data_IF_241209639827
#
_entry.id   IF_241209639827
#
_cell.length_a   1.000
_cell.length_b   1.000
_cell.length_c   1.000
_cell.angle_alpha   90.00
_cell.angle_beta   90.00
_cell.angle_gamma   90.00
#
_symmetry.space_group_name_H-M   'P 1'
#
loop_
_entity.id
_entity.type
_entity.pdbx_description
1 polymer ?
#
# COMPACT_ATOMS: atom_id res chain seq x y z
N UNK A 1 -0.39 17.15 -15.48
CA UNK A 1 -0.55 15.30 -15.75
C UNK A 1 -0.50 14.38 -14.41
N UNK A 2 0.15 15.07 -12.99
CA UNK A 2 -0.52 14.17 -11.66
C UNK A 2 -1.78 14.35 -11.35
N UNK A 3 -2.87 15.20 -11.39
CA UNK A 3 -3.91 15.35 -11.00
C UNK A 3 -4.52 14.49 -11.65
N UNK A 4 -4.81 14.32 -12.88
CA UNK A 4 -5.43 13.25 -13.85
C UNK A 4 -4.73 11.78 -13.34
N UNK A 5 -3.86 11.14 -13.01
CA UNK A 5 -3.18 9.72 -12.41
C UNK A 5 -4.12 9.58 -10.88
N UNK A 6 -3.92 10.73 -9.93
CA UNK A 6 -4.43 10.91 -8.90
C UNK A 6 -5.59 10.26 -8.61
N UNK A 7 -6.21 11.04 -9.54
CA UNK A 7 -8.04 11.04 -9.93
C UNK A 7 -8.22 9.73 -10.23
N UNK A 8 -7.70 8.61 -11.12
CA UNK A 8 -7.92 7.89 -11.78
C UNK A 8 -7.29 6.49 -10.48
N UNK A 9 -6.44 6.43 -9.60
CA UNK A 9 -5.65 5.33 -8.58
C UNK A 9 -7.39 6.06 -7.41
N UNK A 10 -7.66 7.42 -6.73
CA UNK A 10 -8.94 7.38 -6.31
C UNK A 10 -10.35 6.54 -6.69
N UNK A 11 -10.64 6.82 -8.26
CA UNK A 11 -11.69 5.69 -8.82
C UNK A 11 -11.45 4.28 -8.69
N UNK A 12 -10.48 3.90 -8.95
CA UNK A 12 -9.61 2.64 -9.28
C UNK A 12 -9.48 2.01 -7.89
N UNK A 13 -9.13 2.65 -6.73
CA UNK A 13 -8.92 2.02 -5.39
C UNK A 13 -10.17 1.42 -4.40
N UNK A 14 -11.30 1.59 -5.04
CA UNK A 14 -12.30 0.81 -4.42
C UNK A 14 -12.34 -0.36 -3.82
N UNK A 15 -12.37 -1.66 -4.05
CA UNK A 15 -11.90 -3.17 -3.63
C UNK A 15 -10.94 -3.27 -2.16
N UNK A 16 -9.98 -2.60 -2.47
CA UNK A 16 -9.19 -2.71 -1.40
C UNK A 16 -9.28 -1.33 -0.31
N UNK A 17 -10.00 -0.16 -0.61
CA UNK A 17 -10.76 0.22 0.69
C UNK A 17 -11.56 0.09 1.36
N UNK A 18 -12.77 -1.03 0.58
CA UNK A 18 -13.73 -1.95 1.30
C UNK A 18 -13.31 -3.06 2.04
N UNK A 19 -12.40 -3.72 1.61
CA UNK A 19 -11.96 -4.44 2.30
C UNK A 19 -10.86 -4.09 3.32
N UNK A 20 -10.08 -2.96 3.69
CA UNK A 20 -9.84 -2.50 4.75
C UNK A 20 -10.37 -1.58 5.62
N UNK A 21 -11.36 -0.77 5.51
CA UNK A 21 -12.48 -0.66 6.35
C UNK A 21 -13.41 -1.65 6.69
N UNK A 22 -13.76 -3.36 6.00
CA UNK A 22 -13.93 -4.27 6.93
C UNK A 22 -12.97 -4.64 8.21
N UNK A 23 -11.43 -4.99 7.66
CA UNK A 23 -10.35 -4.88 8.70
C UNK A 23 -10.28 -3.72 9.96
N UNK A 24 -10.46 -2.70 9.52
CA UNK A 24 -10.99 -1.90 10.43
C UNK A 24 -11.88 -1.74 11.27
N UNK A 25 -12.73 -2.42 10.80
CA UNK A 25 -14.26 -2.82 11.91
C UNK A 25 -14.04 -3.38 12.64
N UNK A 26 -12.88 -4.91 12.64
CA UNK A 26 -12.48 -5.57 13.44
C UNK A 26 -11.70 -5.18 14.68
N UNK A 27 -11.32 -3.79 14.42
CA UNK A 27 -10.15 -3.28 15.65
C UNK A 27 -11.10 -2.65 16.97
N UNK A 28 -12.56 -2.97 16.77
CA UNK A 28 -13.41 -2.62 17.89
C UNK A 28 -12.79 -1.53 18.38
N UNK A 29 -13.26 0.11 17.54
CA UNK A 29 -12.47 1.37 18.05
C UNK A 29 -13.70 1.61 19.25
N UNK A 30 -13.44 2.17 19.99
CA UNK A 30 -13.82 2.88 21.03
C UNK A 30 -14.15 4.33 20.41
N UNK A 31 -13.98 5.27 19.64
CA UNK A 31 -14.24 6.18 19.20
C UNK A 31 -13.20 7.49 19.73
N UNK A 32 -12.35 7.36 20.59
CA UNK A 32 -11.78 7.97 21.18
C UNK A 32 -9.77 7.98 21.04
N UNK A 33 -9.75 6.85 19.91
CA UNK A 33 -8.45 6.99 19.46
C UNK A 33 -7.38 7.88 18.77
N UNK A 34 -6.26 7.91 19.12
CA UNK A 34 -5.43 9.08 18.30
C UNK A 34 -4.51 7.84 16.87
N UNK A 35 -5.40 8.00 15.88
CA UNK A 35 -4.48 6.99 14.84
C UNK A 35 -3.57 7.53 13.73
N UNK A 36 -2.61 7.00 13.54
CA UNK A 36 -1.75 7.39 12.44
C UNK A 36 -2.13 6.71 10.94
N UNK A 37 -2.44 6.80 10.03
CA UNK A 37 -2.61 6.16 8.30
C UNK A 37 -1.47 6.29 7.38
N UNK A 38 -0.28 5.16 7.83
CA UNK A 38 1.06 5.57 7.31
C UNK A 38 0.84 4.95 5.90
N UNK A 39 1.35 5.85 4.54
CA UNK A 39 0.86 5.90 3.04
C UNK A 39 -0.71 5.78 2.61
N UNK A 40 -1.06 7.39 3.69
CA UNK A 40 -2.70 7.34 3.75
C UNK A 40 -3.13 7.61 1.85
N UNK A 41 -2.11 7.85 0.95
CA UNK A 41 -1.88 8.38 -0.65
C UNK A 41 -3.44 9.19 -0.51
N UNK A 42 -4.76 9.05 -1.60
CA UNK A 42 -5.18 10.18 -1.49
C UNK A 42 -6.49 10.63 -0.35
N UNK A 43 -6.39 9.88 0.56
CA UNK A 43 -6.64 10.19 1.99
C UNK A 43 -8.28 9.72 2.42
N UNK A 44 -8.46 9.04 1.13
CA UNK A 44 -9.74 8.15 1.68
C UNK A 44 -10.11 7.87 2.57
N UNK A 45 -9.32 5.96 2.77
CA UNK A 45 -9.38 5.77 4.32
C UNK A 45 -9.43 6.17 5.31
N UNK A 46 -8.34 7.45 5.65
CA UNK A 46 -8.41 8.19 7.16
C UNK A 46 -9.00 9.09 7.10
N UNK A 47 -9.85 9.41 5.77
CA UNK A 47 -11.28 10.35 5.98
C UNK A 47 -12.53 9.25 6.65
N UNK A 48 -12.43 8.18 6.27
CA UNK A 48 -13.55 7.40 6.90
C UNK A 48 -13.17 6.90 8.47
N UNK A 49 -11.93 6.70 8.65
CA UNK A 49 -11.64 6.36 9.83
C UNK A 49 -11.93 7.84 10.52
N UNK A 50 -11.46 8.75 10.22
CA UNK A 50 -11.63 10.02 11.14
C UNK A 50 -13.70 9.68 11.64
N UNK A 51 -14.26 9.51 10.46
CA UNK A 51 -16.10 9.67 11.59
C UNK A 51 -16.18 8.36 12.40
N UNK A 52 -15.26 7.61 12.51
CA UNK A 52 -15.53 6.57 13.50
C UNK A 52 -14.54 7.18 15.25
N UNK A 53 -14.61 8.08 14.62
CA UNK A 53 -13.45 8.44 15.92
C UNK A 53 -14.20 10.13 16.74
N UNK A 54 -15.04 9.94 16.58
CA UNK A 54 -16.04 11.63 17.21
C UNK A 54 -15.44 12.02 18.30
N UNK A 55 -14.49 11.31 19.47
CA UNK A 55 -14.12 12.01 20.48
C UNK A 55 -12.13 11.90 20.21
N UNK A 56 -12.16 11.17 19.10
CA UNK A 56 -10.35 10.36 18.80
C UNK A 56 -9.91 11.65 17.76
N UNK A 57 -8.61 11.23 17.23
CA UNK A 57 -7.95 11.90 16.37
C UNK A 57 -7.31 10.90 14.98
N UNK A 58 -7.05 11.55 13.53
CA UNK A 58 -6.33 10.53 12.87
C UNK A 58 -5.32 11.60 11.53
N UNK A 59 -4.21 11.07 11.81
CA UNK A 59 -3.39 11.44 11.26
C UNK A 59 -2.96 10.86 9.86
N UNK A 60 -2.99 11.39 8.59
CA UNK A 60 -3.10 10.60 7.18
C UNK A 60 -1.55 11.46 6.91
N UNK A 61 -0.63 10.47 6.75
CA UNK A 61 0.81 10.68 6.01
C UNK A 61 1.42 9.70 5.06
N UNK A 62 2.27 10.57 3.92
CA UNK A 62 2.07 10.32 2.71
C UNK A 62 3.71 10.74 2.70
N UNK A 63 4.70 10.15 1.42
CA UNK A 63 5.72 10.29 1.46
C UNK A 63 5.93 11.48 0.21
N UNK A 64 4.62 11.38 -1.07
CA UNK A 64 4.37 12.40 -1.55
C UNK A 64 3.53 13.75 -1.42
N UNK A 65 4.40 15.16 -1.66
CA UNK A 65 3.68 16.36 -1.23
C UNK A 65 2.43 16.32 -1.97
N UNK A 66 2.38 15.77 -3.35
CA UNK A 66 1.33 16.03 -3.92
C UNK A 66 -0.08 15.24 -4.01
N UNK A 67 0.29 14.32 -3.59
CA UNK A 67 -0.91 13.35 -2.91
C UNK A 67 -1.59 13.87 -1.20
N UNK A 68 -0.99 14.38 -0.83
CA UNK A 68 -1.12 14.99 0.81
C UNK A 68 -1.70 16.28 0.41
N UNK A 69 -1.75 17.30 -0.91
CA UNK A 69 -2.35 18.25 -1.38
C UNK A 69 -3.23 17.68 -1.62
N UNK A 70 -3.74 17.51 -2.47
CA UNK A 70 -4.41 16.21 -2.90
C UNK A 70 -5.65 16.09 -2.00
N UNK A 71 -5.00 15.12 -0.95
CA UNK A 71 -6.01 14.59 0.35
C UNK A 71 -6.40 16.17 1.38
N UNK A 72 -5.89 16.88 1.36
CA UNK A 72 -6.10 17.99 2.20
C UNK A 72 -7.51 18.80 1.53
N UNK A 73 -7.52 19.43 0.19
CA UNK A 73 -7.91 19.43 -0.78
C UNK A 73 -9.67 19.09 -0.57
N UNK A 74 -9.67 18.01 -0.78
CA UNK A 74 -10.22 16.68 -0.84
C UNK A 74 -11.37 16.65 0.32
N UNK A 75 -10.33 16.20 1.66
CA UNK A 75 -10.98 16.08 3.09
C UNK A 75 -10.90 17.53 3.83
N UNK A 76 -10.77 18.43 3.65
CA UNK A 76 -11.32 19.62 4.28
C UNK A 76 -11.74 19.76 5.77
N UNK A 77 -10.94 20.57 6.98
CA UNK A 77 -10.86 20.51 8.17
C UNK A 77 -12.45 21.06 8.55
N UNK A 78 -13.23 21.53 7.83
CA UNK A 78 -14.88 22.13 8.02
C UNK A 78 -15.63 20.61 8.27
N UNK A 79 -15.86 19.58 7.46
CA UNK A 79 -15.94 18.90 7.26
C UNK A 79 -15.46 17.25 7.95
N UNK A 80 -14.25 17.51 8.55
CA UNK A 80 -13.31 16.53 9.08
C UNK A 80 -12.98 17.22 10.01
N UNK A 81 -13.03 17.81 11.09
CA UNK A 81 -12.67 18.47 12.43
C UNK A 81 -11.56 17.82 13.29
N UNK A 82 -11.58 16.39 13.26
CA UNK A 82 -10.50 15.60 14.08
C UNK A 82 -8.96 14.93 13.01
N UNK A 83 -9.44 15.48 11.44
CA UNK A 83 -8.71 14.71 11.03
C UNK A 83 -7.37 16.29 9.95
N UNK A 84 -5.94 14.76 10.52
CA UNK A 84 -5.10 16.15 9.94
C UNK A 84 -4.36 15.20 8.46
N UNK A 85 -3.30 15.99 7.46
CA UNK A 85 -2.82 14.92 6.95
C UNK A 85 -1.61 15.99 6.44
N UNK A 86 -0.29 15.14 6.58
CA UNK A 86 1.03 15.46 6.53
C UNK A 86 2.04 14.86 5.72
N UNK A 87 2.92 15.14 5.20
CA UNK A 87 4.10 14.64 4.34
C UNK A 87 5.26 14.08 5.40
N UNK A 88 5.21 12.91 5.43
CA UNK A 88 6.49 12.22 6.16
C UNK A 88 6.62 10.69 5.61
N UNK A 89 7.83 10.30 5.75
CA UNK A 89 8.32 9.49 5.60
C UNK A 89 8.47 8.29 6.71
N UNK A 90 7.68 6.98 6.34
CA UNK A 90 7.73 6.27 7.52
C UNK A 90 8.92 5.27 8.28
N UNK A 91 9.95 5.48 7.40
CA UNK A 91 10.92 5.02 7.97
C UNK A 91 12.10 6.33 8.69
N UNK A 92 11.55 7.84 9.26
CA UNK A 92 12.00 8.45 9.89
C UNK A 92 10.71 9.54 10.35
N UNK A 93 9.68 8.32 10.99
CA UNK A 93 8.56 8.17 12.04
C UNK A 93 9.31 8.97 13.42
N UNK A 94 8.78 10.11 13.66
CA UNK A 94 9.56 11.09 14.91
C UNK A 94 8.08 10.92 16.05
N UNK A 95 7.57 9.82 15.99
CA UNK A 95 6.49 9.61 17.22
C UNK A 95 6.97 9.11 18.23
N UNK A 96 6.72 9.13 19.50
CA UNK A 96 6.99 8.59 20.85
C UNK A 96 5.84 8.02 21.58
N UNK A 97 4.91 6.97 21.72
CA UNK A 97 4.02 6.51 22.41
C UNK A 97 2.80 7.52 22.29
N UNK A 98 2.26 7.57 21.00
CA UNK A 98 1.26 8.74 20.45
C UNK A 98 0.37 8.21 20.56
N UNK A 99 -0.03 6.99 19.42
CA UNK A 99 -1.02 6.51 18.82
C UNK A 99 -1.34 5.27 19.56
N UNK A 100 -2.65 4.83 19.24
CA UNK A 100 -3.63 3.62 19.92
C UNK A 100 -3.49 2.36 18.85
N UNK A 101 -3.33 3.33 17.62
CA UNK A 101 -3.68 2.30 16.65
C UNK A 101 -2.42 3.06 15.16
N UNK A 102 -1.85 2.08 14.58
CA UNK A 102 -1.18 2.28 13.48
C UNK A 102 -1.72 1.60 12.47
N UNK A 103 -2.31 2.05 11.24
CA UNK A 103 -3.35 1.28 10.20
C UNK A 103 -1.91 1.98 8.71
N UNK A 104 -1.57 1.12 7.76
CA UNK A 104 -1.19 1.10 6.41
C UNK A 104 -1.76 0.29 5.20
N UNK A 105 -2.34 0.72 4.38
CA UNK A 105 -3.13 0.12 3.32
C UNK A 105 -2.60 0.40 1.95
N UNK A 106 -1.97 -0.69 1.31
CA UNK A 106 -1.08 -0.38 -0.08
C UNK A 106 0.09 0.24 -0.31
N UNK A 107 1.20 0.42 1.13
CA UNK A 107 1.99 1.44 1.35
C UNK A 107 3.45 0.30 1.52
N UNK A 108 3.40 -0.52 2.09
CA UNK A 108 4.62 -0.73 2.93
C UNK A 108 5.25 -2.18 1.82
N UNK A 109 4.83 -2.33 0.90
CA UNK A 109 5.40 -3.26 -0.14
C UNK A 109 6.15 -2.07 -0.86
N UNK A 110 6.74 -1.22 -1.08
CA UNK A 110 7.66 -0.38 -1.41
C UNK A 110 9.32 -0.41 -0.87
N UNK A 111 8.88 -0.60 0.56
CA UNK A 111 10.13 -0.90 1.45
C UNK A 111 10.94 -2.19 1.43
N UNK A 112 12.06 -2.29 1.38
CA UNK A 112 12.55 -3.55 1.15
C UNK A 112 12.84 -3.99 2.58
N UNK A 113 12.71 -3.19 3.78
CA UNK A 113 13.17 -4.23 4.45
C UNK A 113 12.39 -3.23 5.96
N UNK A 114 11.34 -4.31 6.44
CA UNK A 114 10.07 -3.74 7.02
C UNK A 114 11.08 -3.60 8.68
N UNK A 115 12.09 -4.38 9.21
CA UNK A 115 12.73 -4.07 10.47
C UNK A 115 12.18 -2.84 11.46
N UNK A 116 13.42 -1.79 10.42
CA UNK A 116 13.35 -0.40 10.75
C UNK A 116 12.12 0.09 11.10
N UNK A 117 10.99 -0.32 9.92
CA UNK A 117 9.17 0.51 10.00
C UNK A 117 8.71 -0.30 11.03
N UNK A 118 8.75 -1.50 11.00
CA UNK A 118 7.92 -1.95 12.50
C UNK A 118 8.98 -1.48 13.95
N UNK A 119 9.72 -1.26 13.84
CA UNK A 119 10.60 -0.51 14.91
C UNK A 119 9.79 1.06 14.98
N UNK A 120 10.03 1.89 14.37
CA UNK A 120 9.27 2.84 14.70
C UNK A 120 7.65 2.72 14.77
N UNK A 121 7.23 2.13 14.61
CA UNK A 121 5.60 1.70 14.88
C UNK A 121 5.58 1.26 16.21
N UNK A 122 6.51 0.46 16.46
CA UNK A 122 6.66 0.03 18.33
C UNK A 122 7.17 1.44 19.10
N UNK A 123 7.95 2.57 18.94
CA UNK A 123 8.26 3.57 19.42
C UNK A 123 6.66 4.63 19.29
N UNK A 124 6.02 4.93 18.12
CA UNK A 124 5.35 5.65 18.10
C UNK A 124 4.13 5.05 19.12
N UNK A 125 3.61 3.57 19.02
CA UNK A 125 2.87 3.40 19.82
C UNK A 125 2.55 3.75 21.34
N UNK A 126 1.18 3.64 21.83
CA UNK A 126 1.39 3.80 23.39
C UNK A 126 1.42 2.15 23.43
N UNK A 127 1.35 1.75 24.90
CA UNK A 127 0.92 0.87 25.65
C UNK A 127 -0.02 0.08 25.30
N UNK A 128 0.23 -1.32 24.78
CA UNK A 128 -0.98 -2.23 23.97
C UNK A 128 -1.31 -1.46 23.23
N UNK A 129 -0.47 -0.96 22.45
CA UNK A 129 -1.19 -0.15 20.85
C UNK A 129 -1.37 -1.70 19.62
N UNK A 130 -1.78 -0.97 18.90
CA UNK A 130 -2.10 -2.20 17.58
C UNK A 130 -1.34 -1.25 16.35
N UNK A 131 -1.30 -2.25 15.32
CA UNK A 131 -1.08 -2.05 13.68
C UNK A 131 -2.19 -3.13 13.47
N UNK A 132 -2.19 -2.42 12.11
CA UNK A 132 -3.14 -2.73 11.17
C UNK A 132 -2.55 -2.80 9.70
N UNK A 133 -2.16 -3.32 9.03
CA UNK A 133 -1.42 -3.26 7.69
C UNK A 133 -1.94 -4.36 6.81
N UNK A 134 -1.84 -4.22 5.78
CA UNK A 134 -2.56 -4.63 4.58
C UNK A 134 -1.57 -4.05 3.29
N UNK A 135 -0.64 -4.58 2.80
CA UNK A 135 0.03 -4.80 1.29
C UNK A 135 0.39 -5.76 0.87
N UNK A 136 1.15 -5.76 -0.65
CA UNK A 136 1.06 -7.48 -1.22
C UNK A 136 2.08 -8.05 -0.46
N UNK A 137 1.49 -9.28 -0.20
CA UNK A 137 2.09 -10.39 0.02
C UNK A 137 3.00 -11.03 -0.87
N UNK A 138 3.95 -12.45 -0.48
CA UNK A 138 4.57 -13.48 -1.34
C UNK A 138 3.57 -14.37 -2.14
N UNK A 139 3.69 -14.16 -3.38
CA UNK A 139 3.04 -14.85 -4.44
C UNK A 139 1.93 -13.98 -5.00
N UNK A 140 2.10 -12.69 -4.69
CA UNK A 140 1.18 -11.68 -5.38
C UNK A 140 1.64 -11.11 -6.89
N UNK A 141 0.73 -11.39 -7.75
CA UNK A 141 0.80 -11.14 -9.16
C UNK A 141 2.46 -11.61 -9.36
N UNK A 142 2.93 -13.11 -8.91
CA UNK A 142 4.07 -13.85 -9.18
C UNK A 142 4.60 -13.66 -10.92
N UNK A 143 3.91 -13.71 -11.96
CA UNK A 143 4.11 -13.79 -13.51
C UNK A 143 5.08 -12.42 -13.80
N UNK A 144 3.60 -11.44 -13.24
CA UNK A 144 4.45 -10.00 -13.37
C UNK A 144 5.63 -9.50 -12.81
N UNK A 145 5.53 -9.61 -11.48
CA UNK A 145 6.85 -9.56 -10.66
C UNK A 145 7.98 -10.12 -11.02
N UNK A 146 7.80 -11.18 -11.82
CA UNK A 146 9.20 -11.89 -12.49
C UNK A 146 9.75 -11.43 -13.80
N UNK A 147 8.81 -11.00 -14.44
CA UNK A 147 9.01 -10.39 -15.65
C UNK A 147 9.61 -8.70 -15.61
N UNK A 148 9.14 -8.15 -14.38
CA UNK A 148 9.40 -6.87 -13.70
C UNK A 148 11.39 -7.23 -13.68
N UNK A 149 11.25 -8.14 -12.96
CA UNK A 149 12.78 -8.23 -12.25
C UNK A 149 13.38 -8.81 -13.31
N UNK A 150 13.43 -9.65 -14.57
CA UNK A 150 14.11 -10.24 -15.02
C UNK A 150 14.48 -8.17 -16.06
N UNK A 151 13.59 -8.14 -16.39
CA UNK A 151 13.70 -7.04 -17.06
C UNK A 151 14.75 -6.02 -16.37
N UNK A 152 14.23 -5.66 -15.32
CA UNK A 152 15.23 -4.54 -14.72
C UNK A 152 16.88 -5.20 -14.33
N UNK A 153 17.38 -6.30 -15.09
CA UNK A 153 18.55 -6.93 -15.00
C UNK A 153 18.94 -6.49 -16.32
N UNK A 154 18.01 -6.40 -17.65
CA UNK A 154 18.66 -5.92 -18.47
C UNK A 154 19.31 -4.49 -18.31
N UNK A 155 20.22 -4.16 -19.00
CA UNK A 155 21.79 -3.23 -19.24
C UNK A 155 21.08 -2.07 -19.62
N UNK A 156 19.82 -2.20 -20.19
CA UNK A 156 19.15 -0.99 -21.35
C UNK A 156 18.59 -0.52 -19.91
N UNK A 157 17.91 -0.91 -19.05
CA UNK A 157 16.97 -0.86 -17.84
C UNK A 157 17.93 -0.60 -16.49
N UNK A 158 19.15 -0.68 -16.31
CA UNK A 158 19.78 -0.64 -14.86
C UNK A 158 20.03 0.39 -14.42
N UNK A 159 19.41 1.70 -14.89
CA UNK A 159 19.28 2.67 -13.63
C UNK A 159 17.62 2.76 -12.90
N UNK A 160 17.22 1.84 -13.44
CA UNK A 160 15.56 1.58 -12.71
C UNK A 160 15.60 0.16 -11.20
N UNK A 161 17.13 -0.44 -11.37
CA UNK A 161 16.94 -1.40 -10.86
C UNK A 161 16.41 -1.26 -8.89
N UNK A 162 16.18 0.33 -8.67
CA UNK A 162 15.50 0.23 -7.16
C UNK A 162 13.72 0.14 -7.28
N UNK A 163 13.22 -0.09 -8.51
CA UNK A 163 12.12 -0.50 -9.22
C UNK A 163 11.70 -1.71 -7.99
N UNK A 164 12.75 -2.36 -7.37
CA UNK A 164 12.03 -4.28 -6.34
C UNK A 164 11.20 -3.60 -5.63
N UNK A 165 10.49 -4.47 -5.62
CA UNK A 165 9.87 -4.68 -4.53
C UNK A 165 9.95 -5.99 -3.66
N UNK A 166 9.44 -6.06 -2.29
CA UNK A 166 9.85 -7.38 -1.26
C UNK A 166 8.46 -7.44 -1.04
N UNK A 167 8.14 -8.82 -1.20
CA UNK A 167 6.80 -9.14 -0.94
C UNK A 167 7.19 -10.60 0.50
N UNK A 168 6.69 -10.40 1.25
CA UNK A 168 6.93 -11.33 2.57
C UNK A 168 5.99 -12.59 2.47
N UNK A 169 6.45 -13.25 3.50
CA UNK A 169 5.18 -14.30 3.53
C UNK A 169 4.38 -14.47 5.01
N UNK A 170 3.64 -14.90 5.45
CA UNK A 170 3.26 -14.55 6.55
C UNK A 170 4.20 -15.11 7.64
N UNK A 171 5.06 -16.24 7.31
CA UNK A 171 5.89 -16.74 8.68
C UNK A 171 7.55 -16.08 8.34
N UNK A 172 7.19 -15.46 7.46
CA UNK A 172 8.60 -14.38 7.27
C UNK A 172 7.66 -13.38 8.47
N UNK A 173 7.38 -13.04 8.48
CA UNK A 173 6.42 -10.98 8.68
C UNK A 173 5.90 -11.78 10.43
N UNK A 174 5.49 -13.27 10.74
CA UNK A 174 5.51 -13.36 11.96
C UNK A 174 6.63 -13.06 12.97
N UNK A 175 8.52 -13.83 12.41
CA UNK A 175 9.37 -13.45 13.22
C UNK A 175 9.38 -11.99 13.37
N UNK A 176 9.53 -11.35 12.02
CA UNK A 176 9.64 -10.05 12.44
C UNK A 176 9.26 -9.20 13.26
N UNK A 177 7.65 -9.68 13.47
CA UNK A 177 6.70 -8.61 14.72
C UNK A 177 7.60 -9.24 15.79
N UNK A 178 7.16 -10.47 16.13
CA UNK A 178 8.00 -11.15 17.73
C UNK A 178 9.15 -10.23 17.61
N UNK A 179 10.53 -10.23 16.57
CA UNK A 179 11.88 -9.82 17.17
C UNK A 179 11.74 -7.74 17.29
N UNK A 180 10.40 -7.49 16.70
CA UNK A 180 10.53 -5.87 17.26
C UNK A 180 9.77 -5.83 18.44
N UNK A 181 9.24 -7.01 19.35
CA UNK A 181 8.23 -6.81 20.37
C UNK A 181 6.76 -6.72 20.00
N UNK A 182 5.98 -7.36 18.48
CA UNK A 182 4.99 -7.73 19.12
C UNK A 182 4.37 -8.51 19.15
N UNK A 183 3.28 -8.71 19.66
CA UNK A 183 2.46 -9.91 19.66
C UNK A 183 1.40 -10.14 18.88
N UNK A 184 1.38 -11.18 17.82
CA UNK A 184 0.89 -11.30 16.75
C UNK A 184 -0.71 -11.89 17.38
N UNK A 185 -1.75 -11.17 16.28
CA UNK A 185 -2.93 -11.53 16.61
C UNK A 185 -3.51 -12.49 15.21
N UNK A 186 -3.11 -11.66 14.48
CA UNK A 186 -3.32 -12.66 12.55
C UNK A 186 -1.87 -12.12 11.87
N UNK A 187 -1.78 -12.98 11.24
CA UNK A 187 -1.15 -12.77 9.58
C UNK A 187 -1.21 -13.68 9.12
N UNK A 188 -2.05 -13.06 7.86
CA UNK A 188 -2.89 -14.16 6.78
C UNK A 188 -2.67 -13.49 5.34
N UNK A 189 -2.66 -14.47 4.37
CA UNK A 189 -3.20 -14.10 2.99
C UNK A 189 -4.37 -13.85 2.53
N UNK A 190 -4.50 -12.86 2.22
CA UNK A 190 -6.02 -12.69 1.30
C UNK A 190 -5.41 -12.76 -0.29
N UNK A 191 -6.39 -13.74 -1.34
CA UNK A 191 -6.59 -13.60 -2.38
C UNK A 191 -6.96 -12.77 -3.21
N UNK A 192 -6.79 -11.68 -3.87
CA UNK A 192 -7.95 -11.20 -4.91
C UNK A 192 -7.62 -11.70 -6.49
N UNK A 193 -9.06 -12.02 -6.68
CA UNK A 193 -8.30 -12.05 -7.99
C UNK A 193 -8.54 -11.42 -9.49
N UNK A 194 -7.35 -11.44 -9.58
CA UNK A 194 -7.67 -9.77 -11.12
C UNK A 194 -7.89 -10.76 -12.67
N UNK A 195 -8.67 -10.44 -13.25
CA UNK A 195 -9.32 -10.58 -14.71
C UNK A 195 -8.60 -9.34 -15.69
N UNK A 196 -7.55 -9.77 -16.28
CA UNK A 196 -7.06 -9.03 -17.12
C UNK A 196 -7.54 -9.49 -18.83
N UNK A 197 -8.18 -8.64 -19.34
CA UNK A 197 -8.50 -9.01 -20.80
C UNK A 197 -7.35 -8.96 -21.76
N UNK A 198 -7.50 -10.17 -22.36
CA UNK A 198 -6.21 -10.04 -23.28
C UNK A 198 -5.75 -9.12 -24.68
N UNK A 199 -6.43 -7.64 -23.85
CA UNK A 199 -5.80 -6.18 -24.62
C UNK A 199 -4.46 -6.00 -23.52
N UNK A 200 -3.39 -5.26 -24.78
CA UNK A 200 -2.26 -5.17 -24.04
C UNK A 200 -2.73 -3.65 -23.73
N UNK A 201 -3.74 -2.46 -24.06
CA UNK A 201 -3.83 -1.12 -23.43
C UNK A 201 -4.39 -1.50 -22.30
N UNK A 202 -5.23 -2.92 -22.14
CA UNK A 202 -5.87 -2.93 -20.34
C UNK A 202 -5.22 -3.18 -19.35
N UNK A 203 -4.02 -3.90 -20.12
CA UNK A 203 -3.21 -4.46 -18.87
C UNK A 203 -2.34 -3.21 -18.73
N UNK A 204 -1.94 -2.27 -19.77
CA UNK A 204 -0.78 -0.98 -19.16
C UNK A 204 -1.74 -0.03 -18.66
N UNK A 205 -3.08 -0.61 -18.51
CA UNK A 205 -3.62 0.79 -17.84
C UNK A 205 -4.36 0.22 -16.35
N UNK A 206 -3.70 -1.45 -16.13
CA UNK A 206 -4.15 -1.55 -15.22
C UNK A 206 -2.58 -1.92 -14.43
N UNK A 207 -1.46 -1.86 -15.01
CA UNK A 207 -0.29 -1.23 -14.57
C UNK A 207 -0.33 -0.25 -13.77
N UNK A 208 -0.71 1.04 -14.66
CA UNK A 208 -0.52 2.32 -14.04
C UNK A 208 -1.89 2.88 -12.84
N UNK A 209 -2.37 1.86 -13.39
CA UNK A 209 -3.72 1.95 -11.57
C UNK A 209 -2.99 0.93 -10.08
N UNK A 210 -2.42 0.30 -10.31
CA UNK A 210 -2.00 -1.20 -9.30
C UNK A 210 -0.84 -0.50 -8.90
N UNK A 211 0.47 -0.52 -10.04
CA UNK A 211 1.46 0.09 -9.88
C UNK A 211 1.59 1.53 -9.83
N UNK A 212 1.02 2.49 -9.29
CA UNK A 212 1.45 3.47 -9.17
C UNK A 212 2.73 4.27 -8.84
N UNK A 213 3.26 3.64 -8.04
CA UNK A 213 5.14 3.96 -8.12
C UNK A 213 5.77 3.35 -8.97
N UNK A 214 5.30 2.92 -10.23
CA UNK A 214 6.10 2.50 -11.57
C UNK A 214 6.17 3.90 -11.91
N UNK A 215 4.86 4.47 -12.10
CA UNK A 215 4.83 5.91 -13.23
C UNK A 215 5.48 7.02 -11.83
N UNK A 216 5.35 7.26 -10.96
CA UNK A 216 6.14 7.82 -10.31
C UNK A 216 8.06 8.03 -10.28
N UNK A 217 8.28 6.90 -10.36
CA UNK A 217 10.03 6.40 -10.13
C UNK A 217 10.38 6.02 -11.58
N UNK A 218 9.64 6.28 -12.41
CA UNK A 218 10.31 5.66 -13.87
C UNK A 218 10.43 7.36 -14.62
N UNK A 219 11.66 7.62 -15.13
CA UNK A 219 11.52 8.86 -15.79
C UNK A 219 10.62 9.13 -16.81
N UNK A 220 9.90 10.03 -17.03
CA UNK A 220 8.56 10.47 -18.37
C UNK A 220 8.83 10.02 -19.42
N UNK A 221 10.45 10.40 -20.07
CA UNK A 221 10.96 10.37 -21.56
C UNK A 221 10.73 8.75 -21.93
N UNK A 222 11.11 7.72 -20.95
CA UNK A 222 11.30 6.67 -20.96
C UNK A 222 10.21 5.72 -20.00
N UNK A 223 9.54 6.16 -19.65
CA UNK A 223 7.86 5.20 -19.08
C UNK A 223 7.18 4.62 -20.22
N UNK A 224 7.34 5.16 -21.05
CA UNK A 224 6.52 4.44 -22.59
C UNK A 224 6.92 3.17 -22.79
N UNK A 225 8.55 3.42 -23.12
CA UNK A 225 8.80 2.39 -24.03
C UNK A 225 9.23 1.40 -23.03
N UNK A 226 9.37 1.22 -21.61
CA UNK A 226 9.71 0.67 -20.66
C UNK A 226 8.36 -0.16 -20.13
N UNK A 227 7.37 0.37 -20.22
CA UNK A 227 5.60 0.00 -19.86
C UNK A 227 5.56 -1.19 -20.90
N UNK A 228 5.63 -0.81 -22.51
CA UNK A 228 5.49 -1.60 -23.87
C UNK A 228 6.38 -2.64 -23.76
N UNK A 229 7.41 -2.80 -23.07
CA UNK A 229 8.40 -3.28 -22.89
C UNK A 229 8.32 -4.49 -22.34
N UNK A 230 7.78 -4.12 -20.76
CA UNK A 230 7.42 -4.70 -19.53
C UNK A 230 5.87 -5.76 -20.01
N UNK A 231 4.92 -5.17 -20.38
CA UNK A 231 3.85 -5.83 -20.75
C UNK A 231 3.59 -6.19 -22.03
N UNK A 232 4.86 -6.22 -23.36
CA UNK A 232 4.98 -7.31 -24.24
C UNK A 232 5.47 -8.59 -23.94
N UNK A 233 6.80 -8.61 -22.94
CA UNK A 233 7.33 -9.77 -22.32
C UNK A 233 6.11 -10.56 -21.14
N UNK A 234 4.98 -9.79 -20.28
CA UNK A 234 4.37 -10.73 -20.08
C UNK A 234 3.32 -11.04 -20.77
N UNK A 235 2.55 -10.98 -21.38
CA UNK A 235 1.64 -11.20 -22.42
C UNK A 235 1.72 -12.46 -23.21
N UNK A 236 3.09 -12.55 -23.79
CA UNK A 236 4.08 -13.47 -24.45
C UNK A 236 4.21 -14.78 -23.14
N UNK A 237 4.74 -14.20 -21.85
CA UNK A 237 4.57 -15.52 -20.93
C UNK A 237 3.27 -16.34 -20.34
N UNK A 238 2.32 -15.11 -20.60
CA UNK A 238 0.89 -15.72 -20.01
C UNK A 238 0.13 -15.52 -21.01
N UNK A 239 -0.21 -16.74 -21.81
CA UNK A 239 -1.05 -16.49 -23.02
C UNK A 239 -2.49 -16.53 -22.02
N UNK A 240 -3.52 -15.73 -22.88
CA UNK A 240 -4.98 -16.36 -22.43
C UNK A 240 -5.65 -17.45 -22.35
N UNK A 241 -6.39 -17.66 -21.30
CA UNK A 241 -6.83 -18.61 -21.26
C UNK A 241 -7.92 -19.23 -22.58
N UNK A 242 -8.82 -20.25 -22.04
CA UNK A 242 -9.84 -20.43 -22.88
C UNK A 242 -10.87 -19.44 -23.27
N UNK A 243 -11.42 -18.62 -22.15
CA UNK A 243 -12.15 -17.27 -22.11
C UNK A 243 -11.34 -15.77 -22.70
N UNK A 244 -10.03 -16.04 -23.07
CA UNK A 244 -9.42 -14.97 -24.27
C UNK A 244 -8.67 -14.17 -22.51
N UNK A 245 -8.84 -14.59 -21.37
CA UNK A 245 -8.80 -13.53 -20.38
C UNK A 245 -7.26 -14.48 -19.47
N UNK A 246 -6.24 -13.24 -19.38
CA UNK A 246 -5.28 -13.25 -18.47
C UNK A 246 -5.33 -13.47 -17.01
N UNK A 247 -5.77 -14.50 -16.68
CA UNK A 247 -5.50 -14.57 -14.93
C UNK A 247 -4.50 -14.25 -14.32
N UNK A 248 -5.02 -13.35 -13.31
CA UNK A 248 -3.47 -13.36 -12.05
C UNK A 248 -4.33 -13.14 -11.04
N UNK A 249 -3.39 -12.79 -9.71
CA UNK A 249 -3.96 -12.76 -8.42
C UNK A 249 -3.10 -12.09 -7.72
N UNK A 250 -3.55 -10.76 -7.27
CA UNK A 250 -2.86 -10.55 -5.49
C UNK A 250 -2.93 -10.70 -4.74
N UNK A 251 -2.23 -10.84 -3.72
CA UNK A 251 -2.01 -12.01 -2.40
C UNK A 251 -1.93 -10.34 -1.89
N UNK A 252 -2.61 -10.37 -1.01
CA UNK A 252 -2.63 -9.06 0.30
C UNK A 252 -2.08 -10.29 1.60
N UNK A 253 -1.21 -9.58 2.10
CA UNK A 253 -0.65 -9.70 3.57
C UNK A 253 -1.37 -8.54 4.18
N UNK A 254 -2.38 -9.64 5.11
CA UNK A 254 -3.17 -8.60 6.05
C UNK A 254 -2.59 -9.07 7.44
N UNK A 255 -1.91 -7.98 8.37
CA UNK A 255 -1.34 -7.99 9.93
C UNK A 255 -2.25 -7.54 10.85
N UNK A 256 -2.41 -8.10 11.94
CA UNK A 256 -3.25 -7.67 13.18
C UNK A 256 -2.27 -8.22 14.55
N UNK A 257 -1.53 -7.01 15.01
CA UNK A 257 -0.44 -6.90 16.04
C UNK A 257 -0.70 -6.12 17.27
N UNK A 258 -0.11 -6.51 18.41
CA UNK A 258 -0.20 -5.77 19.48
C UNK A 258 1.05 -5.44 19.91
N UNK A 259 1.98 -4.19 20.36
CA UNK A 259 2.52 -3.72 21.11
C UNK A 259 2.70 -4.31 21.98
N UNK A 260 3.77 -5.33 22.76
CA UNK A 260 4.07 -6.10 23.91
C UNK A 260 4.95 -4.91 24.62
N UNK A 261 4.38 -4.47 26.11
CA UNK A 261 5.31 -3.43 26.72
C UNK A 261 7.02 -3.91 26.81
#
# INVERSE_FOLDING_TARGET
MYSSSIDSYHNNSFPFHVRMMDLISQLQLRGDEKIIDVGCGDGRITAEVSKLLPQGYVIGSDIFPEVIEFAKNKFDRQNHPNLEFQVGDVRSLEFENSFDVIVSCGALHYIHNHIPVLTRFKEALKPSGKILLSFLGEGSNKSFHFVLQELLLDSKWKELNNLSYQFYSPAEYREMLKAVGFSTNSVEIYSYPLKNNNSKTEIKQQVEKVWFSLSTRIPPEIYDTFLEELVSIYMERNPPNQSGLIESKAEWLEIQATAIQ
#
